data_IF_855482526119
#
_entry.id   IF_855482526119
#
_cell.length_a   1.000
_cell.length_b   1.000
_cell.length_c   1.000
_cell.angle_alpha   90.00
_cell.angle_beta   90.00
_cell.angle_gamma   90.00
#
_symmetry.space_group_name_H-M   'P 1'
#
loop_
_entity.id
_entity.type
_entity.pdbx_description
1 polymer ?
#
# COMPACT_ATOMS: atom_id res chain seq x y z
N UNK A 1 15.23 2.85 55.32
CA UNK A 1 14.21 2.40 54.97
C UNK A 1 13.30 3.48 54.16
N UNK A 2 13.22 3.44 52.59
CA UNK A 2 12.59 4.12 51.79
C UNK A 2 11.09 3.45 51.72
N UNK A 3 10.00 3.83 51.81
CA UNK A 3 8.72 3.15 51.68
C UNK A 3 9.07 2.84 50.37
N UNK A 4 8.22 1.14 49.90
CA UNK A 4 7.97 1.10 48.27
C UNK A 4 6.50 1.54 48.19
N UNK A 5 6.60 2.82 47.62
CA UNK A 5 5.25 3.82 46.99
C UNK A 5 4.96 2.50 45.82
N UNK A 6 4.32 1.60 46.12
CA UNK A 6 2.98 0.65 45.08
C UNK A 6 2.97 2.04 43.84
N UNK A 7 3.64 2.01 42.77
CA UNK A 7 2.89 2.12 41.50
C UNK A 7 1.58 1.85 41.55
N UNK A 8 0.58 2.00 41.32
CA UNK A 8 -0.68 1.89 41.26
C UNK A 8 -0.49 1.90 39.81
N UNK A 9 -0.30 1.51 38.68
CA UNK A 9 -0.35 1.24 37.47
C UNK A 9 -1.18 2.26 37.13
N UNK A 10 -0.77 3.37 36.55
CA UNK A 10 -1.70 4.70 36.04
C UNK A 10 -2.14 4.80 34.11
N UNK A 11 -3.56 3.55 34.35
CA UNK A 11 -4.15 3.34 33.30
C UNK A 11 -3.83 4.22 32.03
N UNK A 12 -4.10 5.28 32.35
CA UNK A 12 -3.90 6.90 31.48
C UNK A 12 -3.36 7.38 31.12
N UNK A 13 -2.46 8.15 30.17
CA UNK A 13 -1.53 8.63 30.40
C UNK A 13 -0.11 8.85 29.94
N UNK A 14 0.82 9.33 29.41
CA UNK A 14 1.79 9.30 28.49
C UNK A 14 3.11 7.93 28.81
N UNK A 15 2.81 8.09 30.47
CA UNK A 15 3.75 7.29 31.66
C UNK A 15 2.73 5.77 31.57
N UNK A 16 1.37 5.41 31.30
CA UNK A 16 0.57 4.02 31.11
C UNK A 16 1.16 3.07 30.25
N UNK A 17 0.39 2.02 30.99
CA UNK A 17 0.70 0.77 29.86
C UNK A 17 0.07 0.94 28.89
N UNK A 18 -1.17 1.30 28.81
CA UNK A 18 -2.24 1.64 27.56
C UNK A 18 -1.49 2.45 26.58
N UNK A 19 -1.41 3.59 26.87
CA UNK A 19 -0.77 4.94 26.01
C UNK A 19 0.51 4.24 25.39
N UNK A 20 1.60 3.25 26.04
CA UNK A 20 2.77 2.77 25.69
C UNK A 20 2.11 1.35 24.23
N UNK A 21 1.06 1.12 24.91
CA UNK A 21 0.40 -0.83 23.94
C UNK A 21 -0.08 0.04 22.67
N UNK A 22 -1.03 1.48 22.74
CA UNK A 22 -1.08 1.82 21.74
C UNK A 22 -0.20 2.55 20.53
N UNK A 23 0.86 3.10 21.44
CA UNK A 23 2.01 3.65 20.54
C UNK A 23 2.88 2.42 19.81
N UNK A 24 2.86 1.45 20.70
CA UNK A 24 3.42 0.11 20.04
C UNK A 24 2.54 -0.33 18.84
N UNK A 25 1.65 -0.82 19.21
CA UNK A 25 0.92 -0.96 18.28
C UNK A 25 0.43 -0.06 16.89
N UNK A 26 0.92 1.06 16.82
CA UNK A 26 0.86 2.20 16.14
C UNK A 26 1.69 1.88 15.19
N UNK A 27 2.95 2.16 15.65
CA UNK A 27 3.98 2.11 15.36
C UNK A 27 4.21 0.56 14.15
N UNK A 28 4.31 -0.10 14.54
CA UNK A 28 3.96 -1.80 14.24
C UNK A 28 3.49 -2.08 13.19
N UNK A 29 2.12 -1.37 12.78
CA UNK A 29 1.07 -1.09 12.16
C UNK A 29 1.35 -0.44 11.01
N UNK A 30 2.12 0.22 11.25
CA UNK A 30 2.83 1.18 10.02
C UNK A 30 3.97 0.79 9.22
N UNK A 31 4.79 -0.38 10.30
CA UNK A 31 6.07 -0.72 9.73
C UNK A 31 5.45 -1.96 8.19
N UNK A 32 3.95 -2.51 9.05
CA UNK A 32 3.94 -4.21 8.25
C UNK A 32 3.06 -3.36 7.19
N UNK A 33 1.50 -2.22 7.35
CA UNK A 33 1.05 -1.65 6.73
C UNK A 33 1.50 -1.46 5.67
N UNK A 34 2.62 0.01 5.75
CA UNK A 34 3.52 1.08 4.97
C UNK A 34 3.89 0.00 4.12
N UNK A 35 5.00 -0.62 5.20
CA UNK A 35 5.77 -1.38 4.38
C UNK A 35 5.58 -2.48 3.32
N UNK A 36 4.66 -3.48 3.50
CA UNK A 36 4.13 -3.54 2.45
C UNK A 36 3.73 -3.50 0.99
N UNK A 37 3.30 -1.91 1.12
CA UNK A 37 2.72 -1.34 -0.08
C UNK A 37 3.85 -0.88 -0.82
N UNK A 38 5.03 -0.41 0.25
CA UNK A 38 6.56 0.22 -0.23
C UNK A 38 7.21 -1.55 -1.78
N UNK A 39 6.89 -2.31 -1.38
CA UNK A 39 6.91 -3.95 -1.70
C UNK A 39 6.41 -3.99 -3.05
N UNK A 40 4.83 -3.17 -3.41
CA UNK A 40 4.18 -3.59 -4.76
C UNK A 40 4.86 -3.28 -5.68
N UNK A 41 5.85 -1.90 -5.59
CA UNK A 41 6.24 -1.68 -6.69
C UNK A 41 7.42 -2.62 -7.59
N UNK A 42 8.14 -2.87 -6.71
CA UNK A 42 8.72 -3.99 -6.83
C UNK A 42 8.01 -5.73 -7.17
N UNK A 43 7.08 -6.17 -7.06
CA UNK A 43 6.18 -7.00 -7.23
C UNK A 43 5.65 -6.40 -8.69
N UNK A 44 5.07 -5.44 -8.95
CA UNK A 44 4.62 -4.92 -10.34
C UNK A 44 5.43 -5.02 -11.47
N UNK A 45 7.06 -4.73 -11.11
CA UNK A 45 7.90 -4.97 -11.95
C UNK A 45 8.21 -6.13 -12.38
N UNK A 46 8.44 -7.09 -11.27
CA UNK A 46 8.87 -8.21 -11.39
C UNK A 46 7.46 -9.22 -12.72
N UNK A 47 6.31 -8.51 -12.57
CA UNK A 47 5.40 -9.62 -13.12
C UNK A 47 5.28 -9.05 -14.47
N UNK A 48 6.09 -7.96 -14.57
CA UNK A 48 6.23 -6.76 -16.13
C UNK A 48 6.88 -7.70 -17.31
N UNK A 49 7.97 -8.37 -16.20
CA UNK A 49 9.27 -8.83 -17.15
C UNK A 49 8.84 -10.49 -17.36
N UNK A 50 8.14 -11.03 -16.32
CA UNK A 50 7.64 -12.59 -16.76
C UNK A 50 6.31 -12.67 -17.90
N UNK A 51 5.90 -11.76 -17.55
CA UNK A 51 4.58 -11.78 -18.57
C UNK A 51 3.59 -13.27 -18.70
N UNK A 52 2.53 -13.43 -19.69
CA UNK A 52 1.81 -14.53 -19.26
C UNK A 52 1.08 -14.71 -17.65
N UNK A 53 1.60 -16.53 -18.20
CA UNK A 53 0.83 -17.16 -16.68
C UNK A 53 1.61 -16.35 -15.70
N UNK A 54 2.85 -16.62 -15.76
CA UNK A 54 3.87 -16.12 -14.69
C UNK A 54 4.16 -14.89 -14.37
N UNK A 55 4.05 -13.76 -14.98
CA UNK A 55 3.74 -12.72 -14.58
C UNK A 55 1.72 -12.13 -13.83
N UNK A 56 0.76 -12.85 -14.45
CA UNK A 56 0.08 -13.02 -13.91
C UNK A 56 0.07 -13.68 -12.22
N UNK A 57 0.29 -14.84 -11.94
CA UNK A 57 0.43 -15.50 -10.48
C UNK A 57 1.72 -14.31 -9.63
N UNK A 58 2.28 -13.88 -9.72
CA UNK A 58 2.85 -12.72 -9.50
C UNK A 58 2.09 -11.69 -8.99
N UNK A 59 1.55 -11.10 -10.07
CA UNK A 59 0.56 -10.19 -9.49
C UNK A 59 -0.58 -10.20 -8.68
N UNK A 60 -1.26 -11.60 -9.46
CA UNK A 60 -2.24 -12.62 -7.85
C UNK A 60 -1.84 -12.08 -6.71
N UNK A 61 -0.21 -12.96 -6.63
CA UNK A 61 -0.16 -12.86 -5.06
C UNK A 61 0.50 -11.63 -4.19
N UNK A 62 1.09 -10.39 -5.16
CA UNK A 62 1.05 -9.34 -4.60
C UNK A 62 -0.34 -8.61 -4.38
N UNK A 63 -1.39 -9.14 -5.11
CA UNK A 63 -2.69 -8.20 -4.41
C UNK A 63 -3.21 -8.80 -3.30
N UNK A 64 -2.99 -10.22 -3.06
CA UNK A 64 -3.59 -11.26 -2.07
C UNK A 64 -2.32 -10.72 -0.93
N UNK A 65 -1.49 -10.45 -0.62
CA UNK A 65 -0.75 -9.77 -0.24
C UNK A 65 -1.00 -8.22 0.80
N UNK A 66 -1.90 -7.00 -0.76
CA UNK A 66 -1.88 -6.42 -0.82
C UNK A 66 -3.37 -5.76 0.53
N UNK A 67 -4.26 -7.12 0.20
CA UNK A 67 -5.61 -7.37 0.44
C UNK A 67 -5.57 -7.82 1.75
N UNK A 68 -4.83 -9.21 2.20
CA UNK A 68 -4.68 -10.07 2.91
C UNK A 68 -3.95 -8.81 4.70
N UNK A 69 -3.09 -8.05 4.23
CA UNK A 69 -1.70 -7.99 5.16
C UNK A 69 -1.59 -6.31 4.94
N UNK A 70 -1.42 -5.58 3.85
CA UNK A 70 -1.22 -4.33 4.39
C UNK A 70 -2.70 -3.56 4.27
N UNK A 71 -3.63 -4.23 3.91
CA UNK A 71 -5.07 -3.35 4.28
C UNK A 71 -5.45 -3.45 5.97
N UNK A 72 -5.35 -4.42 6.53
CA UNK A 72 -5.58 -4.65 7.90
C UNK A 72 -4.70 -3.42 8.77
N UNK A 73 -3.49 -3.86 8.13
CA UNK A 73 -2.57 -2.98 8.90
C UNK A 73 -2.53 -1.39 8.87
N UNK A 74 -2.79 -1.09 7.58
CA UNK A 74 -3.22 0.19 7.49
C UNK A 74 -4.07 0.93 8.09
N UNK A 75 -5.08 0.30 7.90
CA UNK A 75 -6.36 0.56 8.95
C UNK A 75 -6.30 0.47 10.39
N UNK A 76 -5.03 -0.27 11.06
CA UNK A 76 -4.97 -0.69 12.38
C UNK A 76 -3.69 0.61 12.56
N UNK A 77 -3.08 1.53 12.18
CA UNK A 77 -2.58 2.35 12.09
C UNK A 77 -3.51 3.76 12.59
N UNK A 78 -4.71 3.61 11.67
CA UNK A 78 -5.65 4.87 12.04
C UNK A 78 -6.12 5.15 13.35
N UNK A 79 -6.89 3.37 13.59
CA UNK A 79 -7.43 3.04 14.87
C UNK A 79 -6.35 3.55 16.00
N UNK A 80 -5.23 2.77 16.14
CA UNK A 80 -4.03 3.19 17.28
C UNK A 80 -3.80 4.22 17.45
N UNK A 81 -3.83 5.15 16.28
CA UNK A 81 -2.93 6.63 15.92
C UNK A 81 -4.44 7.85 16.59
N UNK A 82 -5.52 7.17 17.03
CA UNK A 82 -6.75 7.81 17.72
C UNK A 82 -6.80 7.53 18.97
N UNK A 83 -6.70 5.99 19.40
CA UNK A 83 -6.27 5.39 20.82
C UNK A 83 -5.21 6.07 21.33
N UNK A 84 -4.00 6.49 20.70
CA UNK A 84 -3.10 7.17 21.41
C UNK A 84 -3.19 8.83 22.12
N UNK A 85 -4.35 9.45 21.13
CA UNK A 85 -4.45 10.58 21.78
C UNK A 85 -5.51 10.30 22.49
N UNK A 86 -6.89 9.82 22.54
CA UNK A 86 -7.61 9.45 23.72
C UNK A 86 -7.20 9.06 24.81
N UNK A 87 -5.53 8.26 24.99
CA UNK A 87 -5.27 7.98 26.02
C UNK A 87 -3.92 8.79 26.18
N UNK A 88 -3.94 9.92 25.76
CA UNK A 88 -3.01 10.71 26.44
C UNK A 88 -2.72 11.77 27.45
N UNK A 89 -4.52 11.68 27.92
CA UNK A 89 -4.36 12.80 29.27
C UNK A 89 -4.27 14.03 28.83
N UNK A 90 -4.64 14.28 27.46
CA UNK A 90 -4.41 15.90 26.62
C UNK A 90 -2.68 16.01 26.65
N UNK A 91 -1.52 15.49 26.31
CA UNK A 91 0.03 15.58 25.83
C UNK A 91 -0.50 15.77 24.38
N UNK A 92 -1.28 15.06 23.88
CA UNK A 92 -1.90 15.00 22.63
C UNK A 92 -2.83 15.75 22.38
N UNK A 93 -3.04 17.18 22.28
CA UNK A 93 -4.45 17.82 21.95
C UNK A 93 -4.48 17.25 20.42
N UNK A 94 -6.27 17.31 20.17
CA UNK A 94 -7.42 17.39 18.97
C UNK A 94 -6.99 18.44 18.47
N UNK A 95 -6.28 19.84 18.80
CA UNK A 95 -6.13 20.76 18.10
C UNK A 95 -4.95 21.10 17.73
N UNK A 96 -4.23 20.38 17.57
CA UNK A 96 -2.56 19.84 17.27
C UNK A 96 -2.92 20.07 15.13
N UNK A 97 -2.13 21.09 14.65
CA UNK A 97 -2.53 20.95 13.25
C UNK A 97 -1.68 19.96 12.58
N UNK A 98 -1.29 19.31 13.17
CA UNK A 98 -0.30 18.21 12.28
C UNK A 98 -1.08 17.21 12.42
N UNK A 99 -1.87 16.87 13.54
CA UNK A 99 -2.87 15.93 13.68
C UNK A 99 -3.86 15.93 12.55
N UNK A 100 -5.05 17.26 12.26
CA UNK A 100 -5.68 17.37 11.89
C UNK A 100 -5.23 17.24 10.04
N UNK A 101 -3.83 17.79 9.86
CA UNK A 101 -3.20 17.20 8.09
C UNK A 101 -3.00 16.38 8.26
N UNK A 102 -2.53 15.60 9.31
CA UNK A 102 -2.30 13.83 9.09
C UNK A 102 -3.49 12.73 8.78
N UNK A 103 -4.45 12.99 9.32
CA UNK A 103 -5.50 12.45 9.32
C UNK A 103 -6.41 13.01 7.94
N UNK A 104 -6.93 13.92 7.66
CA UNK A 104 -6.70 14.61 6.25
C UNK A 104 -6.34 13.71 5.15
N UNK A 105 -4.79 13.77 5.57
CA UNK A 105 -4.12 13.14 3.96
C UNK A 105 -4.08 11.68 4.08
N UNK A 106 -4.58 11.07 5.11
CA UNK A 106 -4.51 9.91 5.63
C UNK A 106 -6.19 9.49 4.86
N UNK A 107 -7.25 10.51 5.25
CA UNK A 107 -8.68 10.43 4.32
C UNK A 107 -8.55 10.44 2.69
N UNK A 108 -7.66 11.52 2.61
CA UNK A 108 -7.46 11.47 0.79
C UNK A 108 -6.69 10.17 0.48
N UNK A 109 -5.53 9.04 0.94
CA UNK A 109 -5.04 8.39 0.51
C UNK A 109 -5.98 7.19 0.76
N UNK A 110 -7.20 6.53 1.38
CA UNK A 110 -7.80 6.07 1.11
C UNK A 110 -9.08 6.34 0.18
N UNK A 111 -9.18 7.43 -0.02
CA UNK A 111 -10.16 7.69 -0.70
C UNK A 111 -9.84 7.32 -1.97
N UNK A 112 -8.49 7.76 -2.38
CA UNK A 112 -7.81 7.68 -3.64
C UNK A 112 -7.37 6.03 -4.01
N UNK A 113 -6.93 5.24 -3.11
CA UNK A 113 -6.50 3.86 -3.20
C UNK A 113 -8.56 2.76 -3.12
N UNK A 114 -9.41 3.28 -2.23
CA UNK A 114 -10.25 2.41 -2.76
C UNK A 114 -10.75 2.67 -4.00
N UNK A 115 -11.19 4.37 -4.14
CA UNK A 115 -12.12 4.84 -5.02
C UNK A 115 -11.17 4.42 -6.87
N UNK A 116 -9.99 4.68 -7.05
CA UNK A 116 -9.24 4.47 -8.02
C UNK A 116 -8.21 3.51 -8.05
N UNK A 117 -7.33 3.05 -7.13
CA UNK A 117 -6.31 2.17 -7.43
C UNK A 117 -6.63 1.11 -7.30
N UNK A 118 -7.58 0.36 -6.07
CA UNK A 118 -7.99 -0.41 -5.98
C UNK A 118 -8.89 -1.76 -7.35
N UNK A 119 -9.99 -0.50 -7.79
CA UNK A 119 -10.65 -1.35 -9.34
C UNK A 119 -10.12 -1.19 -10.59
N UNK A 120 -8.66 -0.20 -10.09
CA UNK A 120 -7.74 -0.38 -11.66
C UNK A 120 -7.41 -1.62 -11.41
N UNK A 121 -6.37 -1.97 -10.27
CA UNK A 121 -5.68 -3.16 -9.84
C UNK A 121 -6.39 -4.57 -10.08
N UNK A 122 -8.08 -4.57 -9.91
CA UNK A 122 -8.57 -5.41 -9.91
C UNK A 122 -8.89 -5.71 -11.55
N UNK A 123 -9.30 -4.56 -12.55
CA UNK A 123 -9.14 -4.98 -13.58
C UNK A 123 -8.20 -5.22 -14.17
N UNK A 124 -6.84 -4.74 -13.96
CA UNK A 124 -5.64 -5.17 -14.50
C UNK A 124 -5.42 -6.57 -14.20
N UNK A 125 -5.82 -7.34 -13.22
CA UNK A 125 -5.66 -8.73 -12.52
C UNK A 125 -6.75 -9.71 -13.68
N UNK A 126 -7.96 -9.25 -14.01
CA UNK A 126 -8.53 -9.72 -14.35
C UNK A 126 -8.80 -9.51 -16.25
N UNK A 127 -8.32 -8.66 -16.96
CA UNK A 127 -6.84 -8.71 -17.88
C UNK A 127 -5.69 -9.28 -18.18
N UNK A 128 -5.06 -9.27 -17.31
CA UNK A 128 -3.89 -10.18 -17.49
C UNK A 128 -4.18 -11.35 -17.18
N UNK A 129 -5.18 -12.29 -16.69
CA UNK A 129 -5.50 -13.38 -16.26
C UNK A 129 -6.23 -13.86 -18.15
N UNK A 130 -6.67 -13.03 -18.93
CA UNK A 130 -7.40 -13.04 -19.99
C UNK A 130 -6.52 -13.53 -20.86
N UNK A 131 -5.63 -12.61 -21.12
CA UNK A 131 -4.12 -12.95 -21.88
C UNK A 131 -3.09 -13.72 -21.06
N UNK A 132 -3.36 -14.46 -20.31
CA UNK A 132 -2.48 -15.83 -20.07
C UNK A 132 -3.29 -16.83 -20.72
N UNK A 133 -4.61 -16.77 -20.31
CA UNK A 133 -5.37 -18.06 -20.99
C UNK A 133 -5.34 -17.99 -22.78
N UNK A 134 -5.44 -16.81 -23.09
CA UNK A 134 -5.05 -16.72 -24.62
C UNK A 134 -4.12 -17.53 -25.19
N UNK A 135 -2.91 -17.36 -24.11
CA UNK A 135 -1.86 -17.65 -24.68
C UNK A 135 -0.91 -16.85 -25.10
N UNK A 136 0.83 -17.67 -26.04
CA UNK A 136 1.35 -16.62 -26.70
C UNK A 136 0.45 -16.40 -28.41
N UNK A 137 0.69 -15.36 -28.48
CA UNK A 137 0.00 -14.88 -29.87
C UNK A 137 0.33 -15.81 -30.89
N UNK A 138 -0.48 -16.19 -32.45
CA UNK A 138 -0.02 -17.46 -33.13
C UNK A 138 1.21 -16.79 -34.03
N UNK A 139 2.16 -17.41 -33.82
CA UNK A 139 3.78 -16.87 -34.53
C UNK A 139 4.99 -17.01 -33.25
N UNK A 140 4.06 -16.68 -32.29
CA UNK A 140 5.39 -16.49 -30.84
C UNK A 140 6.00 -17.67 -30.60
N UNK A 141 5.18 -18.85 -31.21
CA UNK A 141 5.78 -20.07 -30.41
C UNK A 141 6.27 -20.84 -31.37
N UNK A 142 7.32 -20.38 -32.04
CA UNK A 142 8.48 -20.39 -33.15
C UNK A 142 9.54 -20.46 -32.59
N UNK A 143 9.88 -22.43 -32.22
CA UNK A 143 11.15 -22.76 -31.73
C UNK A 143 11.92 -22.27 -32.60
N UNK A 144 13.10 -22.79 -31.90
CA UNK A 144 14.44 -22.73 -32.87
C UNK A 144 14.51 -23.26 -34.75
N UNK A 145 13.79 -22.72 -35.39
CA UNK A 145 13.92 -22.88 -36.56
C UNK A 145 14.80 -22.18 -37.32
N UNK A 146 15.51 -22.30 -38.23
CA UNK A 146 16.44 -21.49 -39.25
C UNK A 146 15.30 -20.44 -39.63
N UNK A 147 15.33 -18.99 -38.81
CA UNK A 147 15.15 -18.13 -39.12
C UNK A 147 14.91 -17.07 -40.13
N UNK A 148 14.31 -17.78 -41.00
CA UNK A 148 13.64 -16.96 -42.30
C UNK A 148 12.52 -16.35 -43.04
N UNK A 149 11.56 -17.43 -42.42
CA UNK A 149 10.36 -17.27 -42.97
C UNK A 149 9.20 -17.05 -42.74
N UNK A 150 9.85 -16.39 -41.13
CA UNK A 150 8.15 -16.21 -40.32
C UNK A 150 8.04 -14.58 -40.32
N UNK A 151 7.01 -14.12 -41.19
CA UNK A 151 6.83 -12.74 -41.31
C UNK A 151 5.81 -12.13 -40.36
N UNK A 152 6.40 -10.72 -40.36
CA UNK A 152 5.56 -9.97 -38.78
C UNK A 152 4.23 -10.41 -38.77
N UNK A 153 3.96 -11.00 -37.48
CA UNK A 153 2.29 -11.22 -36.95
C UNK A 153 1.40 -10.12 -37.71
N UNK A 154 0.40 -10.48 -38.63
CA UNK A 154 0.12 -9.79 -39.25
C UNK A 154 -1.35 -9.20 -38.15
N UNK A 155 -0.92 -9.03 -36.97
CA UNK A 155 -2.09 -8.27 -36.29
C UNK A 155 -1.61 -7.64 -35.08
N UNK A 156 -1.35 -6.41 -34.85
CA UNK A 156 -0.85 -5.73 -33.53
C UNK A 156 -1.59 -6.33 -32.44
N UNK A 157 -0.86 -5.75 -31.16
CA UNK A 157 -1.18 -5.97 -29.85
C UNK A 157 -2.05 -6.35 -29.77
N UNK A 158 -3.04 -7.37 -29.11
CA UNK A 158 -4.53 -7.81 -28.96
C UNK A 158 -4.87 -6.37 -28.07
N UNK A 159 -5.99 -6.02 -27.86
CA UNK A 159 -6.65 -4.80 -27.62
C UNK A 159 -7.03 -4.79 -26.01
N UNK A 160 -6.31 -6.29 -25.39
CA UNK A 160 -6.33 -6.40 -23.73
C UNK A 160 -5.13 -5.91 -23.34
N UNK A 161 -4.20 -5.84 -24.32
CA UNK A 161 -2.52 -5.86 -24.09
C UNK A 161 -2.60 -4.10 -23.85
N UNK A 162 -3.25 -3.83 -24.76
CA UNK A 162 -3.33 -2.37 -24.73
C UNK A 162 -3.95 -1.72 -23.49
N UNK A 163 -4.69 -2.11 -23.31
CA UNK A 163 -5.80 -1.47 -22.03
C UNK A 163 -5.20 -1.68 -21.08
N UNK A 164 -4.22 -3.22 -20.97
CA UNK A 164 -3.46 -3.45 -19.76
C UNK A 164 -2.14 -2.22 -19.29
N UNK A 165 -1.84 -1.86 -20.57
CA UNK A 165 -1.04 -1.67 -20.61
C UNK A 165 -1.17 -0.07 -20.30
N UNK A 166 -1.95 0.53 -20.45
CA UNK A 166 -3.02 1.95 -20.03
C UNK A 166 -3.40 1.91 -18.28
N UNK A 167 -3.93 0.90 -18.35
CA UNK A 167 -4.42 0.89 -16.53
C UNK A 167 -3.43 0.34 -15.81
N UNK A 168 -1.83 0.25 -16.83
CA UNK A 168 -0.12 -0.19 -15.84
C UNK A 168 -0.12 1.15 -15.46
N UNK A 169 -0.16 2.43 -16.76
CA UNK A 169 0.33 3.65 -16.32
C UNK A 169 -0.63 4.29 -14.98
N UNK A 170 -1.66 4.21 -15.20
CA UNK A 170 -2.63 4.73 -14.07
C UNK A 170 -2.19 4.07 -12.69
N UNK A 171 -2.14 2.94 -12.71
CA UNK A 171 -1.59 2.27 -11.30
C UNK A 171 -0.27 2.55 -11.13
N UNK A 172 0.75 3.22 -11.81
CA UNK A 172 1.73 3.58 -11.12
C UNK A 172 2.00 5.19 -10.96
N UNK A 173 1.02 5.83 -11.49
CA UNK A 173 0.66 7.40 -11.09
C UNK A 173 0.02 7.15 -9.63
N UNK A 174 -1.35 6.53 -9.58
CA UNK A 174 -1.68 6.08 -8.19
C UNK A 174 -0.55 5.82 -6.93
N UNK A 175 -0.35 4.56 -7.24
CA UNK A 175 0.83 4.20 -6.38
C UNK A 175 2.23 5.51 -6.36
N UNK A 176 2.41 6.31 -7.05
CA UNK A 176 3.09 7.54 -6.46
C UNK A 176 3.07 8.38 -6.25
N UNK A 177 1.35 8.78 -5.88
CA UNK A 177 0.58 9.59 -5.38
C UNK A 177 0.41 9.13 -3.69
N UNK A 178 0.10 7.88 -3.89
CA UNK A 178 0.21 7.46 -2.33
C UNK A 178 0.75 7.19 -1.89
N UNK A 179 2.29 6.85 -2.34
CA UNK A 179 3.71 6.33 -1.95
C UNK A 179 3.50 8.50 -0.75
N UNK A 180 3.74 9.34 -1.98
CA UNK A 180 3.64 10.99 -1.51
C UNK A 180 3.38 11.02 -0.37
N UNK A 181 1.50 10.76 -0.64
CA UNK A 181 0.76 10.98 0.57
C UNK A 181 1.63 10.81 1.83
N UNK A 182 1.95 9.34 1.80
CA UNK A 182 2.28 8.50 3.26
C UNK A 182 3.74 9.21 3.23
N UNK A 183 4.56 9.24 2.54
CA UNK A 183 6.01 9.91 3.08
C UNK A 183 5.68 11.64 3.76
N UNK A 184 4.70 11.98 3.21
CA UNK A 184 4.27 13.52 3.88
C UNK A 184 3.65 13.24 4.86
N UNK A 185 2.75 12.17 5.37
CA UNK A 185 1.81 12.17 6.42
C UNK A 185 3.05 11.89 7.53
N UNK A 186 3.61 10.56 7.31
CA UNK A 186 4.94 10.75 7.71
C UNK A 186 5.71 11.97 8.75
N UNK A 187 6.43 12.11 7.93
CA UNK A 187 6.61 14.24 7.75
C UNK A 187 6.58 14.50 8.88
N UNK A 188 5.00 14.42 8.59
CA UNK A 188 4.26 15.77 9.67
C UNK A 188 3.93 14.73 11.50
N UNK A 189 4.02 13.30 11.06
CA UNK A 189 3.94 12.52 12.20
C UNK A 189 5.35 12.84 13.31
N UNK A 190 6.51 13.07 12.46
CA UNK A 190 7.61 12.65 13.31
C UNK A 190 8.14 14.25 13.59
N UNK A 191 8.06 15.27 12.74
CA UNK A 191 8.79 16.81 13.15
C UNK A 191 7.35 17.63 14.00
N UNK A 192 5.85 16.88 13.67
CA UNK A 192 4.98 17.93 14.60
C UNK A 192 5.11 19.12 14.52
N UNK A 193 4.78 19.67 13.30
CA UNK A 193 5.02 21.00 13.15
C UNK A 193 4.15 21.60 14.33
N UNK A 194 4.31 22.61 15.28
CA UNK A 194 3.59 23.52 16.11
C UNK A 194 3.08 22.64 17.41
N UNK A 195 3.89 21.68 17.52
CA UNK A 195 3.86 20.99 18.87
C UNK A 195 4.67 21.77 19.84
N UNK A 196 5.53 22.77 19.53
CA UNK A 196 6.53 23.44 20.42
C UNK A 196 6.26 24.94 21.05
N UNK A 197 4.78 25.50 20.76
CA UNK A 197 4.14 26.78 20.95
C UNK A 197 3.37 26.72 21.92
#
# INVERSE_FOLDING_TARGET
MRPFRHQQGDIMGPGSFLYKLAVYLHVTSAILGFGSVFFMGLYGKAASEKKGKEGHAISEAANKVGEGVATPFIYAVLVTGILMVLFSKGSLKWSALWIWLAIALFVIALGISHGLHRPNLKAMLALSGELAEMGPPPGAGGGAGDGNDAGPPAGGPPPQAIELEARGKKAAIYGSILNLLVLVTLVLMVWKPGAGS
#
